data_IF_852687531024
#
_entry.id   IF_852687531024
#
_cell.length_a   1.000
_cell.length_b   1.000
_cell.length_c   1.000
_cell.angle_alpha   90.00
_cell.angle_beta   90.00
_cell.angle_gamma   90.00
#
_symmetry.space_group_name_H-M   'P 1'
#
loop_
_entity.id
_entity.type
_entity.pdbx_description
1 polymer ?
#
# COMPACT_ATOMS: atom_id res chain seq x y z
N UNK A 1 43.35 52.81 -3.94
CA UNK A 1 44.28 53.13 -5.75
C UNK A 1 43.83 52.13 -6.37
N UNK A 2 43.41 52.26 -7.87
CA UNK A 2 43.05 51.19 -8.66
C UNK A 2 43.25 49.75 -8.89
N UNK A 3 41.98 48.97 -9.77
CA UNK A 3 41.84 48.21 -10.03
C UNK A 3 43.30 47.62 -10.89
N UNK A 4 43.16 45.44 -10.51
CA UNK A 4 44.14 44.83 -11.97
C UNK A 4 43.57 43.51 -11.42
N UNK A 5 43.51 42.52 -12.29
CA UNK A 5 43.72 42.18 -13.49
C UNK A 5 42.83 40.84 -13.70
N UNK A 6 42.10 40.75 -14.76
CA UNK A 6 42.08 39.53 -15.92
C UNK A 6 42.94 39.65 -16.27
N UNK A 7 43.05 38.32 -16.64
CA UNK A 7 43.96 37.57 -18.07
C UNK A 7 43.38 35.41 -17.77
N UNK A 8 43.09 35.24 -18.89
CA UNK A 8 42.77 33.94 -19.11
C UNK A 8 43.98 33.29 -20.74
N UNK A 9 44.70 32.08 -20.31
CA UNK A 9 44.69 31.71 -21.39
C UNK A 9 45.23 30.03 -21.77
N UNK A 10 44.83 29.55 -23.37
CA UNK A 10 45.35 28.86 -23.65
C UNK A 10 45.02 27.06 -23.20
N UNK A 11 45.19 25.88 -23.93
CA UNK A 11 45.11 25.55 -25.41
C UNK A 11 45.46 24.50 -26.04
N UNK A 12 44.83 23.43 -26.81
CA UNK A 12 44.98 22.71 -27.89
C UNK A 12 45.73 21.71 -27.76
N UNK A 13 45.31 20.34 -27.08
CA UNK A 13 46.65 19.30 -28.77
C UNK A 13 45.42 18.10 -29.13
N UNK A 14 45.39 18.06 -30.07
CA UNK A 14 45.15 16.94 -31.89
C UNK A 14 46.35 15.76 -31.12
N UNK A 15 45.49 14.70 -31.95
CA UNK A 15 46.24 13.47 -32.67
C UNK A 15 45.73 12.19 -32.22
N UNK A 16 45.57 11.64 -33.73
CA UNK A 16 45.26 10.68 -34.49
C UNK A 16 45.88 9.63 -34.08
N UNK A 17 45.79 8.23 -33.55
CA UNK A 17 46.27 7.11 -34.49
C UNK A 17 45.61 6.02 -35.21
N UNK A 18 45.03 5.71 -36.32
CA UNK A 18 44.90 4.33 -36.80
C UNK A 18 45.60 3.47 -37.67
N UNK A 19 45.53 2.24 -36.75
CA UNK A 19 46.58 1.24 -37.81
C UNK A 19 45.83 -0.07 -37.42
N UNK A 20 45.69 -0.40 -38.43
CA UNK A 20 44.47 -2.50 -39.06
C UNK A 20 45.34 -3.13 -38.16
N UNK A 21 44.27 -4.08 -37.99
CA UNK A 21 44.35 -5.69 -37.65
C UNK A 21 43.38 -6.64 -38.33
N UNK A 22 43.59 -7.20 -39.25
CA UNK A 22 42.45 -7.78 -39.67
C UNK A 22 42.43 -9.35 -38.90
N UNK A 23 41.42 -9.34 -37.93
CA UNK A 23 40.61 -10.74 -37.56
C UNK A 23 39.30 -11.32 -37.75
N UNK A 24 38.92 -11.93 -38.68
CA UNK A 24 37.76 -12.58 -38.95
C UNK A 24 37.72 -13.41 -37.23
N UNK A 25 35.84 -12.83 -36.93
CA UNK A 25 34.83 -13.89 -36.43
C UNK A 25 33.72 -13.33 -36.50
N UNK A 26 33.24 -14.02 -37.60
CA UNK A 26 31.57 -14.17 -37.88
C UNK A 26 31.22 -14.20 -36.63
N UNK A 27 30.69 -13.27 -35.30
CA UNK A 27 29.34 -13.57 -34.48
C UNK A 27 28.63 -13.11 -35.07
N UNK A 28 27.17 -13.77 -35.57
CA UNK A 28 25.58 -13.22 -35.57
C UNK A 28 25.13 -12.54 -35.02
N UNK A 29 24.82 -11.17 -35.35
CA UNK A 29 23.78 -10.53 -34.75
C UNK A 29 22.53 -11.23 -35.16
N UNK A 30 22.42 -12.13 -34.72
CA UNK A 30 20.87 -12.60 -34.19
C UNK A 30 20.15 -11.40 -33.48
N UNK A 31 19.47 -10.93 -34.68
CA UNK A 31 18.02 -10.14 -34.17
C UNK A 31 16.99 -10.71 -33.73
N UNK A 32 17.51 -10.81 -31.62
CA UNK A 32 16.75 -10.90 -30.76
C UNK A 32 15.61 -9.31 -30.90
N UNK A 33 15.17 -9.05 -32.17
CA UNK A 33 14.19 -8.58 -31.66
C UNK A 33 12.95 -9.38 -30.73
N UNK A 34 13.47 -9.06 -29.33
CA UNK A 34 12.59 -9.33 -28.04
C UNK A 34 11.30 -8.74 -28.55
N UNK A 35 10.26 -9.01 -29.25
CA UNK A 35 8.88 -8.98 -29.02
C UNK A 35 8.87 -9.01 -27.84
N UNK A 36 8.68 -8.57 -26.65
CA UNK A 36 8.18 -8.43 -25.71
C UNK A 36 6.16 -8.51 -25.73
N UNK A 37 6.19 -9.56 -26.76
CA UNK A 37 4.83 -9.91 -25.98
C UNK A 37 4.67 -9.87 -24.57
N UNK A 38 3.98 -8.72 -24.24
CA UNK A 38 3.65 -8.71 -22.95
C UNK A 38 2.25 -9.87 -23.16
N UNK A 39 3.11 -10.97 -22.32
CA UNK A 39 1.28 -11.94 -21.99
C UNK A 39 0.75 -10.79 -21.32
N UNK A 40 0.02 -10.75 -21.77
CA UNK A 40 -1.32 -9.88 -21.22
C UNK A 40 -1.51 -11.51 -20.69
N UNK A 41 -1.41 -11.57 -18.93
CA UNK A 41 -2.38 -12.40 -18.53
C UNK A 41 -3.23 -11.97 -18.51
N UNK A 42 -4.25 -13.49 -18.96
CA UNK A 42 -5.47 -13.15 -19.45
C UNK A 42 -6.70 -12.24 -18.03
N UNK A 43 -6.91 -11.00 -18.49
CA UNK A 43 -7.68 -9.97 -18.12
C UNK A 43 -9.00 -10.59 -17.10
N UNK A 44 -9.15 -11.25 -15.99
CA UNK A 44 -10.09 -11.32 -15.21
C UNK A 44 -10.15 -10.33 -14.92
N UNK A 45 -11.05 -9.66 -15.30
CA UNK A 45 -12.21 -8.55 -14.79
C UNK A 45 -12.54 -9.47 -13.77
N UNK A 46 -11.73 -9.21 -12.31
CA UNK A 46 -12.60 -9.62 -10.87
C UNK A 46 -13.23 -8.99 -10.52
N UNK A 47 -14.75 -9.30 -10.44
CA UNK A 47 -15.35 -8.62 -10.23
C UNK A 47 -15.78 -7.78 -9.06
N UNK A 48 -14.38 -8.26 -8.21
CA UNK A 48 -13.92 -7.31 -6.95
C UNK A 48 -12.60 -6.43 -6.86
N UNK A 49 -12.68 -5.55 -6.17
CA UNK A 49 -11.39 -4.84 -6.01
C UNK A 49 -11.06 -5.03 -4.10
N UNK A 50 -9.31 -5.19 -4.60
CA UNK A 50 -8.86 -5.50 -3.28
C UNK A 50 -8.34 -4.18 -2.49
N UNK A 51 -8.67 -4.05 -1.58
CA UNK A 51 -8.14 -2.55 -0.93
C UNK A 51 -7.33 -3.15 0.65
N UNK A 52 -5.92 -2.64 1.20
CA UNK A 52 -5.37 -3.04 2.50
C UNK A 52 -6.07 -1.89 3.27
N UNK A 53 -5.86 -2.02 4.50
CA UNK A 53 -7.14 -1.08 5.65
C UNK A 53 -5.77 -0.88 6.13
N UNK A 54 -4.87 -1.53 6.93
CA UNK A 54 -3.72 -1.78 7.72
C UNK A 54 -2.60 -1.15 7.64
N UNK A 55 -1.55 -1.87 6.54
CA UNK A 55 -0.33 -2.54 6.18
C UNK A 55 0.20 -1.54 4.80
N UNK A 56 1.09 -0.20 5.31
CA UNK A 56 1.99 0.50 4.24
C UNK A 56 0.67 1.44 3.40
N UNK A 57 -0.43 1.49 3.59
CA UNK A 57 -1.13 2.21 3.24
C UNK A 57 -1.12 3.93 2.98
N UNK A 58 -0.37 4.09 4.29
CA UNK A 58 -0.06 5.34 4.66
C UNK A 58 -1.54 6.41 5.08
N UNK A 59 -0.97 7.53 4.99
CA UNK A 59 -2.27 9.01 5.01
C UNK A 59 -2.85 8.52 3.64
N UNK A 60 -3.84 9.10 3.08
CA UNK A 60 -4.38 8.83 1.98
C UNK A 60 -4.62 7.37 1.12
N UNK A 61 -4.31 6.28 1.63
CA UNK A 61 -3.31 5.49 1.27
C UNK A 61 -4.98 4.19 0.75
N UNK A 62 -4.96 3.26 -0.20
CA UNK A 62 -5.68 2.02 -0.02
C UNK A 62 -7.18 2.62 -0.47
N UNK A 63 -7.94 2.13 0.31
CA UNK A 63 -9.57 2.41 -0.12
C UNK A 63 -9.57 3.79 0.47
N UNK A 64 -8.70 4.67 0.79
CA UNK A 64 -9.59 6.33 0.70
C UNK A 64 -8.31 7.15 0.18
N UNK A 65 -7.50 6.57 -0.75
CA UNK A 65 -7.24 7.37 -1.79
C UNK A 65 -7.66 8.51 -2.20
N UNK A 66 -7.13 9.41 -2.30
CA UNK A 66 -8.25 10.87 -2.95
C UNK A 66 -8.95 10.81 -4.30
N UNK A 67 -8.77 9.96 -5.35
CA UNK A 67 -9.38 9.65 -6.20
C UNK A 67 -10.95 9.28 -6.05
N UNK A 68 -10.80 8.45 -4.69
CA UNK A 68 -12.06 7.21 -4.47
C UNK A 68 -13.33 7.90 -3.63
N UNK A 69 -13.15 9.56 -3.09
CA UNK A 69 -13.37 10.50 -2.60
C UNK A 69 -14.63 11.21 -3.79
N UNK A 70 -16.20 11.11 -3.55
CA UNK A 70 -17.09 11.52 -4.34
C UNK A 70 -16.80 13.27 -4.26
N UNK A 71 -16.74 13.84 -5.13
CA UNK A 71 -16.65 15.75 -5.06
C UNK A 71 -17.85 16.59 -5.80
N UNK A 72 -18.31 16.68 -5.20
CA UNK A 72 -19.35 17.93 -5.60
C UNK A 72 -19.19 19.14 -5.08
N UNK A 73 -19.71 20.45 -5.91
CA UNK A 73 -20.28 21.27 -5.52
C UNK A 73 -21.63 21.97 -5.75
N UNK A 74 -22.10 22.91 -5.46
CA UNK A 74 -23.57 23.52 -5.97
C UNK A 74 -23.36 23.55 -7.69
N UNK A 75 -22.47 23.74 -8.26
CA UNK A 75 -22.69 23.31 -9.65
C UNK A 75 -23.14 21.90 -10.10
N UNK A 76 -22.84 21.00 -9.53
CA UNK A 76 -22.58 19.40 -9.56
C UNK A 76 -21.55 18.86 -9.51
N UNK A 77 -21.34 17.96 -10.02
CA UNK A 77 -20.18 16.38 -9.63
C UNK A 77 -18.90 17.52 -10.64
N UNK A 78 -18.11 17.15 -9.80
CA UNK A 78 -16.79 17.74 -9.77
C UNK A 78 -15.97 16.16 -10.35
N UNK A 79 -14.96 16.31 -11.19
CA UNK A 79 -13.90 15.85 -11.68
C UNK A 79 -13.31 15.05 -10.61
N UNK A 80 -13.06 13.62 -10.49
CA UNK A 80 -11.57 12.83 -9.19
C UNK A 80 -10.50 13.57 -9.27
N UNK A 81 -10.30 14.13 -8.16
CA UNK A 81 -9.21 14.68 -7.98
C UNK A 81 -8.16 14.12 -8.70
N UNK A 82 -7.29 15.15 -9.43
CA UNK A 82 -6.32 14.63 -9.89
C UNK A 82 -4.87 14.60 -8.69
N UNK A 83 -4.00 13.24 -9.20
CA UNK A 83 -2.54 13.21 -8.16
C UNK A 83 -2.26 14.45 -8.30
N UNK A 84 -1.91 15.21 -9.16
CA UNK A 84 -1.39 16.25 -9.35
C UNK A 84 -1.66 17.61 -8.22
N UNK A 85 -3.04 17.41 -7.49
CA UNK A 85 -3.33 18.18 -6.85
C UNK A 85 -3.09 17.99 -5.03
N UNK A 86 -2.51 16.69 -5.10
CA UNK A 86 -1.71 16.72 -3.82
C UNK A 86 -0.37 17.15 -3.42
N UNK A 87 0.17 17.90 -2.43
CA UNK A 87 1.24 18.63 -2.38
C UNK A 87 2.32 17.50 -2.47
N UNK A 88 2.68 16.44 -3.45
CA UNK A 88 3.57 15.63 -2.82
C UNK A 88 5.51 16.07 -1.76
N UNK A 89 5.11 15.29 -1.22
CA UNK A 89 6.00 15.66 0.20
C UNK A 89 5.72 14.36 1.17
N UNK A 90 6.22 14.49 2.25
CA UNK A 90 6.17 13.43 3.00
C UNK A 90 5.15 13.23 3.92
N UNK A 91 4.00 14.39 3.78
CA UNK A 91 2.31 14.24 4.55
C UNK A 91 1.85 14.46 2.91
N UNK A 92 1.47 13.91 2.13
CA UNK A 92 0.34 14.01 1.61
C UNK A 92 -1.49 15.15 2.33
N UNK A 93 -1.06 16.11 1.01
CA UNK A 93 -2.53 17.12 1.20
C UNK A 93 -3.28 17.37 0.86
N UNK A 94 -4.66 17.65 0.73
CA UNK A 94 -5.09 18.66 -0.04
C UNK A 94 -5.58 19.77 0.49
N UNK A 95 -5.35 20.79 -0.65
CA UNK A 95 -5.79 22.46 -0.21
C UNK A 95 -6.97 22.89 -1.36
N UNK A 96 -7.69 23.58 -0.29
CA UNK A 96 -8.71 24.68 -0.62
C UNK A 96 -8.77 25.21 -0.38
N UNK A 97 -9.01 26.21 -1.91
CA UNK A 97 -8.27 27.28 -1.84
C UNK A 97 -9.44 28.47 -1.66
N UNK A 98 -9.12 29.40 -1.07
CA UNK A 98 -9.91 30.91 -0.53
C UNK A 98 -11.01 30.98 -2.11
N UNK A 99 -10.61 30.95 -3.10
CA UNK A 99 -11.68 31.55 -4.25
C UNK A 99 -12.18 31.01 -4.16
N UNK A 100 -13.05 29.74 -3.57
CA UNK A 100 -14.06 28.68 -3.86
C UNK A 100 -15.64 29.61 -4.04
N UNK A 101 -16.14 29.52 -5.20
CA UNK A 101 -17.50 30.07 -5.30
C UNK A 101 -18.69 29.19 -4.55
N UNK A 102 -18.41 28.16 -4.04
CA UNK A 102 -19.80 27.59 -3.80
C UNK A 102 -18.86 26.51 -2.89
N UNK A 103 -19.87 26.00 -2.14
CA UNK A 103 -19.47 24.78 -0.93
C UNK A 103 -19.22 23.41 -1.65
N UNK A 104 -18.06 22.81 -1.24
CA UNK A 104 -17.29 21.98 -1.81
C UNK A 104 -17.76 20.33 -1.05
N UNK A 105 -17.96 19.42 -1.51
CA UNK A 105 -18.44 18.29 -0.56
C UNK A 105 -17.30 17.06 -1.19
N UNK A 106 -17.01 17.02 -0.27
CA UNK A 106 -16.09 15.20 -0.03
C UNK A 106 -17.21 14.12 0.30
N UNK A 107 -17.01 13.38 -0.19
CA UNK A 107 -17.99 12.28 0.25
C UNK A 107 -17.43 10.55 0.41
N UNK A 108 -17.51 9.74 0.75
CA UNK A 108 -16.97 8.24 1.10
C UNK A 108 -17.63 7.08 1.67
N UNK A 109 -18.54 6.55 0.67
CA UNK A 109 -18.77 5.45 2.08
C UNK A 109 -17.55 4.28 2.95
N UNK A 110 -18.16 4.22 3.55
CA UNK A 110 -17.19 3.50 4.67
C UNK A 110 -17.16 1.91 4.57
N UNK A 111 -16.32 1.07 4.50
CA UNK A 111 -16.00 0.02 3.68
C UNK A 111 -16.36 -0.92 4.89
N UNK A 112 -15.84 -0.54 6.25
CA UNK A 112 -15.97 -1.90 7.61
C UNK A 112 -16.23 -1.08 8.73
N UNK A 113 -16.41 -1.51 9.88
CA UNK A 113 -16.54 -0.54 10.86
C UNK A 113 -15.02 0.01 11.39
N UNK A 114 -15.21 1.41 11.93
CA UNK A 114 -13.95 2.10 12.34
C UNK A 114 -13.89 3.42 12.66
N UNK A 115 -13.07 4.37 12.63
CA UNK A 115 -13.15 5.34 12.64
C UNK A 115 -12.16 5.65 11.76
N UNK A 116 -12.53 7.50 11.27
CA UNK A 116 -11.80 8.10 10.34
C UNK A 116 -11.06 8.99 11.86
N UNK A 117 -9.47 9.40 10.58
CA UNK A 117 -9.27 10.36 11.62
C UNK A 117 -8.51 10.95 10.84
N UNK A 118 -8.43 12.72 10.99
CA UNK A 118 -7.79 13.77 10.22
C UNK A 118 -7.17 14.81 11.04
N UNK A 119 -6.12 15.53 9.85
CA UNK A 119 -6.06 17.16 10.37
C UNK A 119 -6.37 18.08 9.13
N UNK A 120 -7.42 19.21 9.22
CA UNK A 120 -7.74 19.95 9.00
C UNK A 120 -7.21 21.27 9.70
N UNK A 121 -6.32 21.87 8.78
CA UNK A 121 -5.93 23.47 9.31
C UNK A 121 -6.40 24.18 8.51
N UNK A 122 -6.66 25.71 9.33
CA UNK A 122 -7.42 26.81 8.30
C UNK A 122 -5.77 27.56 8.44
N UNK A 123 -5.20 27.86 6.86
CA UNK A 123 -4.35 29.12 6.79
C UNK A 123 -4.78 30.30 7.62
N UNK A 124 -5.48 30.90 7.34
CA UNK A 124 -5.81 31.89 7.76
C UNK A 124 -7.67 32.46 8.85
N UNK A 125 -7.91 31.69 8.74
CA UNK A 125 -9.47 31.76 10.10
C UNK A 125 -9.76 30.44 10.24
N UNK A 126 -10.50 30.65 11.40
CA UNK A 126 -10.99 29.30 11.80
C UNK A 126 -12.60 29.39 12.08
N UNK A 127 -12.69 28.73 10.97
CA UNK A 127 -14.31 28.86 10.93
C UNK A 127 -14.87 27.21 11.15
N UNK A 128 -15.79 27.13 11.18
CA UNK A 128 -16.69 25.85 11.05
C UNK A 128 -16.89 25.03 10.19
N UNK A 129 -16.39 23.78 10.13
CA UNK A 129 -16.50 23.07 8.73
C UNK A 129 -17.63 22.44 8.98
N UNK A 130 -18.74 21.69 8.22
CA UNK A 130 -19.72 20.71 8.22
C UNK A 130 -19.41 19.71 8.18
N UNK A 131 -19.99 18.66 8.82
CA UNK A 131 -19.89 17.20 8.59
C UNK A 131 -20.79 16.69 9.09
N UNK A 132 -21.21 15.36 7.80
CA UNK A 132 -22.25 14.41 7.81
C UNK A 132 -22.08 13.22 8.02
N UNK A 133 -22.91 12.55 8.74
CA UNK A 133 -22.63 10.68 8.18
C UNK A 133 -24.33 10.32 8.18
N UNK A 134 -24.67 9.62 6.69
CA UNK A 134 -25.61 9.31 6.11
C UNK A 134 -26.92 10.82 6.39
N UNK A 135 -26.16 11.78 6.28
CA UNK A 135 -26.88 13.43 5.80
C UNK A 135 -27.38 13.82 7.55
N UNK A 136 -26.63 13.46 8.22
CA UNK A 136 -26.95 14.02 9.58
C UNK A 136 -25.91 14.64 9.96
N UNK A 137 -25.80 16.14 9.77
CA UNK A 137 -24.79 17.28 9.75
C UNK A 137 -24.44 17.45 11.46
N UNK A 138 -23.13 17.45 11.73
CA UNK A 138 -22.51 18.07 12.60
C UNK A 138 -21.81 19.32 12.20
N UNK A 139 -21.90 20.20 12.70
CA UNK A 139 -21.22 21.44 12.72
C UNK A 139 -19.37 21.23 13.96
N UNK A 140 -18.31 20.81 12.98
CA UNK A 140 -17.24 21.05 13.35
C UNK A 140 -16.08 22.36 13.82
N UNK A 141 -16.39 22.90 14.71
CA UNK A 141 -15.47 24.22 14.89
C UNK A 141 -13.96 23.23 14.74
N UNK A 142 -12.93 23.92 14.41
CA UNK A 142 -11.83 23.55 13.86
C UNK A 142 -10.91 23.83 14.86
N UNK A 143 -9.86 23.51 15.98
CA UNK A 143 -9.20 22.83 16.99
C UNK A 143 -7.88 23.57 16.81
N UNK A 144 -6.94 24.41 17.59
CA UNK A 144 -5.81 24.76 17.41
C UNK A 144 -4.96 24.05 16.24
N UNK A 145 -4.59 22.43 16.75
CA UNK A 145 -4.03 21.22 16.39
C UNK A 145 -4.88 20.97 14.69
N UNK A 146 -5.85 21.00 14.06
CA UNK A 146 -6.96 21.17 13.31
C UNK A 146 -7.24 19.19 13.40
N UNK A 147 -6.87 18.74 14.51
CA UNK A 147 -7.12 17.10 13.92
C UNK A 147 -9.04 17.07 14.89
N UNK A 148 -9.30 16.14 14.09
CA UNK A 148 -10.42 15.37 14.04
C UNK A 148 -10.58 13.61 14.06
N UNK A 149 -11.91 13.47 14.63
CA UNK A 149 -12.03 12.24 14.96
C UNK A 149 -13.79 12.02 14.61
N UNK A 150 -13.59 10.89 13.60
CA UNK A 150 -15.46 10.78 13.12
C UNK A 150 -16.16 9.87 14.74
N UNK A 151 -16.96 10.08 14.19
CA UNK A 151 -18.08 8.97 15.73
C UNK A 151 -17.51 7.57 14.97
N UNK A 152 -18.27 7.11 15.90
CA UNK A 152 -17.94 5.68 15.33
C UNK A 152 -18.25 5.10 13.88
N UNK A 153 -18.16 4.57 12.72
CA UNK A 153 -18.76 4.23 11.94
C UNK A 153 -19.11 2.90 11.51
N UNK A 154 -19.73 2.25 10.79
CA UNK A 154 -20.25 1.40 10.20
C UNK A 154 -20.49 0.67 8.33
N UNK A 155 -19.53 -0.27 8.19
CA UNK A 155 -20.22 -0.68 6.55
C UNK A 155 -21.10 0.35 6.12
N UNK A 156 -20.99 1.03 4.73
CA UNK A 156 -21.91 1.73 4.04
C UNK A 156 -22.78 2.85 4.69
N UNK A 157 -21.97 3.00 5.69
CA UNK A 157 -22.11 4.36 6.07
C UNK A 157 -21.41 5.31 5.57
N UNK A 158 -22.12 6.91 4.88
CA UNK A 158 -21.62 7.82 4.18
C UNK A 158 -20.90 8.48 4.98
N UNK A 159 -19.84 9.02 4.76
CA UNK A 159 -19.06 10.03 5.67
C UNK A 159 -19.12 11.45 4.53
N UNK A 160 -19.07 12.62 4.97
CA UNK A 160 -19.27 13.60 3.89
C UNK A 160 -18.22 15.29 4.67
N UNK A 161 -17.36 15.47 4.09
CA UNK A 161 -17.02 16.60 4.53
C UNK A 161 -17.44 17.93 3.68
N UNK A 162 -18.28 18.98 4.35
CA UNK A 162 -18.40 19.99 3.34
C UNK A 162 -17.60 20.96 4.13
N UNK A 163 -16.76 22.01 2.63
CA UNK A 163 -15.79 22.79 2.77
C UNK A 163 -16.48 24.32 2.53
N UNK A 164 -16.70 25.56 3.35
CA UNK A 164 -17.36 26.60 3.07
C UNK A 164 -17.05 27.11 1.82
N UNK A 165 -17.35 27.39 1.14
CA UNK A 165 -17.01 28.77 -0.16
C UNK A 165 -16.41 29.83 0.36
N UNK A 166 -16.12 29.62 1.97
CA UNK A 166 -15.61 31.28 2.76
C UNK A 166 -14.12 31.51 2.41
N UNK A 167 -13.87 32.33 2.47
CA UNK A 167 -12.47 33.02 2.12
C UNK A 167 -11.12 32.57 2.78
N UNK A 168 -11.08 31.33 3.68
CA UNK A 168 -10.01 30.90 4.07
C UNK A 168 -9.70 29.34 2.98
N UNK A 169 -8.30 29.50 2.77
CA UNK A 169 -7.67 28.20 2.76
C UNK A 169 -7.96 27.29 3.61
N UNK A 170 -7.91 26.11 2.89
CA UNK A 170 -7.80 25.10 4.06
C UNK A 170 -6.90 23.64 3.83
N UNK A 171 -6.26 23.26 4.57
CA UNK A 171 -4.86 22.12 4.57
C UNK A 171 -5.55 20.93 5.14
N UNK A 172 -6.22 19.96 4.00
CA UNK A 172 -6.71 18.51 4.71
C UNK A 172 -5.83 17.36 4.66
N UNK A 173 -5.14 17.04 5.64
CA UNK A 173 -3.93 16.53 5.82
C UNK A 173 -4.41 14.68 6.92
N UNK A 174 -3.38 13.89 6.73
CA UNK A 174 -3.17 13.05 7.61
C UNK A 174 -4.37 12.08 8.12
N UNK A 175 -5.20 11.84 6.68
CA UNK A 175 -6.45 11.17 6.52
C UNK A 175 -5.79 9.62 6.72
N UNK A 176 -6.08 9.07 8.18
CA UNK A 176 -6.30 7.81 8.90
C UNK A 176 -7.94 6.88 9.03
N UNK A 177 -7.50 5.55 8.60
CA UNK A 177 -8.97 4.64 9.02
C UNK A 177 -8.27 3.67 10.14
N UNK A 178 -9.47 3.97 11.43
CA UNK A 178 -8.66 3.04 12.37
C UNK A 178 -9.59 1.71 12.35
N UNK A 179 -9.45 0.75 12.17
CA UNK A 179 -10.25 -0.57 11.50
C UNK A 179 -9.49 -1.82 12.40
N UNK A 180 -10.14 -2.56 12.86
CA UNK A 180 -9.65 -4.19 13.39
C UNK A 180 -9.70 -4.85 12.03
N UNK A 181 -10.49 -4.41 10.86
CA UNK A 181 -10.14 -5.16 9.71
C UNK A 181 -8.95 -5.02 9.35
N UNK A 182 -7.93 -5.87 8.22
CA UNK A 182 -6.82 -5.85 7.73
C UNK A 182 -7.12 -5.06 6.28
N UNK A 183 -7.94 -5.54 6.08
CA UNK A 183 -8.31 -5.61 4.29
C UNK A 183 -9.38 -5.60 3.76
N UNK A 184 -9.87 -4.62 2.75
CA UNK A 184 -11.16 -5.63 2.04
C UNK A 184 -11.37 -4.82 1.13
N UNK A 185 -12.49 -6.33 0.52
CA UNK A 185 -12.60 -6.68 -0.93
C UNK A 185 -13.99 -5.36 -0.77
N UNK A 186 -13.93 -5.19 -2.51
CA UNK A 186 -15.34 -3.85 -3.07
C UNK A 186 -15.75 -5.03 -3.85
N UNK A 187 -16.84 -5.13 -4.26
CA UNK A 187 -18.01 -5.23 -5.75
C UNK A 187 -18.37 -4.27 -6.03
N UNK A 188 -18.08 -3.89 -6.86
CA UNK A 188 -18.76 -1.83 -7.35
C UNK A 188 -20.28 -2.15 -7.64
N UNK A 189 -20.45 -3.50 -8.79
CA UNK A 189 -21.98 -3.92 -9.04
C UNK A 189 -22.71 -3.82 -7.67
N UNK A 190 -22.74 -4.70 -6.73
CA UNK A 190 -23.62 -4.87 -5.65
C UNK A 190 -23.64 -3.12 -5.33
N UNK A 191 -25.14 -3.75 -4.75
CA UNK A 191 -26.34 -2.55 -4.06
C UNK A 191 -26.06 -2.64 -2.53
N UNK A 192 -25.84 -3.82 -2.40
CA UNK A 192 -26.05 -3.91 -0.89
C UNK A 192 -24.60 -3.92 0.21
N UNK A 193 -24.64 -3.17 0.84
CA UNK A 193 -23.33 -2.66 1.70
C UNK A 193 -22.75 -4.01 2.05
N UNK A 194 -23.45 -5.04 3.09
CA UNK A 194 -22.82 -6.41 3.29
C UNK A 194 -22.46 -7.46 2.63
N UNK A 195 -22.46 -6.96 1.00
CA UNK A 195 -22.23 -7.79 -0.11
C UNK A 195 -21.16 -7.34 -0.66
N UNK A 196 -21.29 -5.78 -1.07
CA UNK A 196 -20.63 -4.97 -1.65
C UNK A 196 -19.50 -4.54 -1.10
N UNK A 197 -19.40 -5.00 0.50
CA UNK A 197 -17.82 -4.49 1.47
C UNK A 197 -17.67 -5.79 2.02
N UNK A 198 -16.52 -6.93 2.00
CA UNK A 198 -16.40 -8.25 2.59
C UNK A 198 -15.27 -7.59 3.53
N UNK A 199 -15.31 -6.97 4.62
CA UNK A 199 -13.83 -6.80 5.39
C UNK A 199 -12.88 -8.09 6.03
N UNK A 200 -12.02 -8.30 5.77
CA UNK A 200 -11.13 -9.18 6.09
C UNK A 200 -9.80 -8.90 7.39
N UNK A 201 -10.94 -9.33 8.04
CA UNK A 201 -10.55 -9.42 9.82
C UNK A 201 -9.07 -10.10 9.52
N UNK A 202 -8.56 -11.00 8.80
CA UNK A 202 -7.17 -11.11 9.23
C UNK A 202 -6.14 -11.17 7.92
N UNK A 203 -5.35 -11.17 8.17
CA UNK A 203 -3.80 -10.65 7.35
C UNK A 203 -3.37 -11.37 6.49
N UNK A 204 -2.55 -11.07 5.81
CA UNK A 204 -1.69 -12.07 4.41
C UNK A 204 -1.41 -13.33 5.10
N UNK A 205 -1.09 -13.35 6.48
CA UNK A 205 -0.56 -14.51 7.31
C UNK A 205 -1.48 -15.49 7.00
N UNK A 206 -2.85 -15.44 6.86
CA UNK A 206 -3.91 -16.66 6.51
C UNK A 206 -3.59 -17.23 5.30
N UNK A 207 -2.43 -16.75 4.25
CA UNK A 207 -2.27 -17.48 3.08
C UNK A 207 -0.98 -17.71 3.29
N UNK A 208 -0.13 -17.80 4.81
CA UNK A 208 1.02 -18.62 4.50
C UNK A 208 0.22 -19.72 5.22
N UNK A 209 0.73 -21.08 4.27
CA UNK A 209 0.74 -22.13 4.61
C UNK A 209 1.63 -23.56 4.48
N UNK A 210 1.46 -24.85 5.10
CA UNK A 210 2.68 -25.43 4.63
C UNK A 210 2.01 -26.28 3.69
N UNK A 211 3.03 -27.10 2.28
CA UNK A 211 2.28 -27.42 1.69
C UNK A 211 2.32 -29.04 1.92
N UNK A 212 3.10 -29.41 2.78
CA UNK A 212 3.41 -30.53 2.77
C UNK A 212 3.25 -31.34 4.39
N UNK A 213 3.54 -32.30 5.10
CA UNK A 213 4.01 -32.88 6.16
C UNK A 213 4.96 -33.70 6.28
N UNK A 214 5.71 -33.10 5.01
CA UNK A 214 6.91 -33.71 4.62
C UNK A 214 8.47 -33.19 5.76
N UNK A 215 9.07 -34.23 6.20
CA UNK A 215 10.16 -33.33 6.62
C UNK A 215 10.96 -32.32 5.48
N UNK A 216 11.62 -31.51 6.29
CA UNK A 216 12.37 -29.97 4.86
C UNK A 216 11.83 -29.37 4.36
N UNK A 217 10.28 -29.02 4.32
CA UNK A 217 9.34 -28.13 3.93
C UNK A 217 9.38 -27.31 4.13
N UNK A 218 9.38 -25.67 3.85
CA UNK A 218 9.30 -24.83 4.30
C UNK A 218 7.88 -23.83 3.66
N UNK A 219 7.43 -22.81 4.66
CA UNK A 219 5.92 -22.17 4.44
C UNK A 219 6.04 -21.75 3.56
N UNK A 220 4.67 -21.36 3.11
CA UNK A 220 4.68 -20.94 1.63
C UNK A 220 3.66 -19.66 1.75
N UNK A 221 3.66 -18.61 0.97
CA UNK A 221 3.01 -18.02 0.64
C UNK A 221 2.01 -17.47 -0.37
N UNK A 222 1.03 -17.40 -0.82
CA UNK A 222 0.42 -17.77 -1.30
C UNK A 222 -0.67 -16.12 -1.87
N UNK A 223 0.06 -15.64 -3.04
CA UNK A 223 -0.18 -13.64 -3.56
C UNK A 223 -1.18 -13.77 -3.93
N UNK A 224 -2.29 -14.63 -4.51
CA UNK A 224 -3.84 -14.17 -5.09
C UNK A 224 -4.94 -15.09 -3.94
N UNK A 225 -4.64 -15.75 -3.39
CA UNK A 225 -5.63 -16.05 -2.08
C UNK A 225 -6.05 -17.65 -2.75
N UNK A 226 -5.57 -17.81 -4.35
CA UNK A 226 -6.31 -19.70 -4.69
C UNK A 226 -4.92 -20.36 -4.67
N UNK A 227 -4.80 -21.08 -3.40
CA UNK A 227 -4.59 -22.35 -2.83
C UNK A 227 -4.33 -23.46 -3.84
N UNK A 228 -5.26 -23.95 -4.46
CA UNK A 228 -5.28 -24.35 -5.93
C UNK A 228 -4.22 -24.01 -6.89
N UNK A 229 -3.54 -22.88 -7.18
CA UNK A 229 -2.86 -22.12 -8.09
C UNK A 229 -1.46 -22.47 -7.52
N UNK A 230 -0.45 -23.03 -8.05
CA UNK A 230 0.66 -23.15 -7.68
C UNK A 230 1.62 -22.47 -8.34
N UNK A 231 1.87 -21.58 -9.06
CA UNK A 231 2.31 -20.17 -10.05
C UNK A 231 2.95 -19.09 -9.00
N UNK A 232 1.54 -18.24 -8.27
CA UNK A 232 1.90 -17.32 -7.59
C UNK A 232 2.62 -17.86 -5.99
N UNK A 233 2.53 -18.68 -5.71
CA UNK A 233 3.38 -19.64 -4.17
C UNK A 233 4.62 -19.03 -4.34
N UNK A 234 5.15 -18.55 -3.08
CA UNK A 234 6.30 -17.82 -2.80
C UNK A 234 6.75 -18.83 -1.58
N UNK A 235 8.08 -19.32 -1.73
CA UNK A 235 8.44 -20.09 -0.20
C UNK A 235 9.46 -18.82 0.47
N UNK A 236 8.87 -19.06 1.58
CA UNK A 236 9.15 -17.74 2.80
C UNK A 236 10.46 -18.70 3.35
N UNK A 237 11.63 -18.57 2.94
CA UNK A 237 12.98 -18.73 3.01
C UNK A 237 13.41 -17.72 3.51
N UNK A 238 13.46 -16.79 3.66
CA UNK A 238 14.09 -15.82 4.23
C UNK A 238 13.08 -14.22 4.51
N UNK A 239 13.22 -13.36 5.44
CA UNK A 239 12.23 -11.75 5.43
C UNK A 239 12.22 -11.65 4.27
N UNK A 240 11.24 -10.92 3.96
CA UNK A 240 11.13 -10.08 2.89
C UNK A 240 10.40 -8.91 2.90
N UNK A 241 9.79 -8.18 1.75
CA UNK A 241 9.08 -7.11 1.71
C UNK A 241 7.63 -7.17 2.66
N UNK A 242 6.88 -8.16 2.71
CA UNK A 242 5.68 -8.75 3.39
C UNK A 242 6.12 -9.32 4.87
N UNK A 243 6.63 -10.48 5.02
CA UNK A 243 7.42 -10.95 6.45
C UNK A 243 8.46 -10.31 6.51
N UNK A 244 8.56 -10.88 7.61
CA UNK A 244 9.76 -11.15 8.79
C UNK A 244 9.56 -12.74 8.99
N UNK A 245 10.41 -13.98 8.69
CA UNK A 245 10.96 -14.90 9.05
C UNK A 245 12.18 -15.18 9.43
N UNK A 246 12.18 -16.18 10.89
CA UNK A 246 12.93 -16.69 11.64
C UNK A 246 12.38 -17.99 11.73
N UNK A 247 13.31 -18.73 12.11
CA UNK A 247 13.72 -20.25 13.03
C UNK A 247 14.58 -20.48 13.64
N UNK A 248 13.94 -21.24 14.58
CA UNK A 248 14.68 -22.17 15.38
C UNK A 248 14.81 -23.70 15.54
N UNK A 249 16.18 -24.17 15.51
CA UNK A 249 16.16 -25.35 15.46
C UNK A 249 16.24 -26.11 16.88
N UNK A 250 15.86 -27.44 16.79
CA UNK A 250 16.00 -28.36 18.09
C UNK A 250 16.22 -29.64 17.93
N UNK A 251 17.13 -30.49 18.75
CA UNK A 251 16.90 -31.81 18.69
C UNK A 251 15.89 -32.15 19.89
N UNK A 252 14.87 -33.26 19.12
CA UNK A 252 14.23 -33.36 20.18
C UNK A 252 14.24 -35.32 20.28
N UNK A 253 13.99 -36.14 20.75
CA UNK A 253 13.05 -37.58 20.73
C UNK A 253 12.02 -37.87 20.29
N UNK A 254 11.35 -38.42 19.15
CA UNK A 254 10.10 -39.09 18.60
C UNK A 254 10.26 -40.29 18.31
N UNK A 255 9.35 -41.12 18.51
CA UNK A 255 9.78 -42.84 18.17
C UNK A 255 10.92 -43.74 18.73
N UNK A 256 11.68 -42.93 19.35
CA UNK A 256 13.43 -43.75 19.77
C UNK A 256 14.23 -43.13 18.51
N UNK A 257 14.05 -41.83 17.64
CA UNK A 257 14.52 -41.36 16.65
C UNK A 257 15.02 -40.26 17.51
N UNK A 258 16.42 -39.68 17.07
CA UNK A 258 16.45 -38.33 17.19
C UNK A 258 16.25 -37.41 15.88
N UNK A 259 15.09 -36.27 16.06
CA UNK A 259 14.93 -35.53 15.00
C UNK A 259 15.48 -34.03 15.42
N UNK A 260 15.74 -33.09 14.33
CA UNK A 260 15.99 -31.79 14.38
C UNK A 260 14.51 -31.32 14.10
N UNK A 261 14.21 -30.67 15.10
CA UNK A 261 12.60 -30.16 15.10
C UNK A 261 12.90 -28.36 14.35
N UNK A 262 12.39 -27.94 13.60
CA UNK A 262 12.38 -26.48 13.23
C UNK A 262 11.22 -25.89 13.36
N UNK A 263 11.43 -25.12 14.26
CA UNK A 263 10.51 -23.72 14.95
C UNK A 263 10.01 -22.52 14.02
N UNK A 264 9.09 -22.28 12.87
CA UNK A 264 9.11 -21.39 12.25
C UNK A 264 8.32 -20.30 12.70
N UNK A 265 8.68 -19.00 12.94
CA UNK A 265 7.96 -17.43 13.08
C UNK A 265 8.15 -16.81 12.26
N UNK A 266 7.06 -16.63 11.71
CA UNK A 266 6.72 -15.78 10.41
C UNK A 266 5.63 -14.29 11.22
N UNK A 267 6.42 -13.38 11.07
CA UNK A 267 5.50 -12.20 10.79
C UNK A 267 5.12 -10.92 9.79
N UNK A 268 4.23 -10.87 10.08
CA UNK A 268 3.39 -9.34 8.76
C UNK A 268 4.44 -8.36 9.49
N UNK A 269 5.17 -7.68 8.11
CA UNK A 269 6.05 -6.78 8.80
C UNK A 269 5.58 -5.05 8.93
N UNK A 270 3.94 -5.70 9.12
CA UNK A 270 3.31 -3.49 9.37
C UNK A 270 2.95 -3.94 11.24
N UNK A 271 2.56 -2.99 11.55
CA UNK A 271 2.96 -2.45 12.81
C UNK A 271 1.66 -3.01 13.64
N UNK A 272 0.76 -3.35 13.19
CA UNK A 272 -0.81 -4.49 13.32
C UNK A 272 -0.31 -5.79 13.32
N UNK A 273 0.89 -6.47 12.54
CA UNK A 273 1.00 -7.36 12.10
C UNK A 273 0.33 -9.06 12.69
N UNK A 274 -0.11 -9.47 11.77
CA UNK A 274 -0.09 -10.92 12.74
C UNK A 274 1.16 -11.99 12.41
N UNK A 275 1.18 -13.16 13.38
CA UNK A 275 2.12 -13.59 13.46
C UNK A 275 1.56 -15.67 13.32
N UNK A 276 2.41 -15.89 13.11
CA UNK A 276 2.34 -17.75 13.17
C UNK A 276 3.89 -18.03 13.48
N UNK A 277 3.27 -19.09 14.28
CA UNK A 277 4.18 -19.99 14.99
C UNK A 277 3.69 -21.53 14.90
N UNK A 278 4.46 -21.86 14.21
CA UNK A 278 4.53 -23.69 14.19
C UNK A 278 6.27 -24.09 13.77
N UNK A 279 5.93 -25.55 14.56
CA UNK A 279 6.93 -26.72 14.85
C UNK A 279 6.72 -27.46 13.55
N UNK A 280 7.84 -28.01 13.05
CA UNK A 280 7.75 -29.40 12.36
C UNK A 280 9.31 -29.79 12.18
N UNK A 281 8.62 -31.31 12.41
CA UNK A 281 10.13 -32.50 12.13
C UNK A 281 10.63 -31.54 10.51
N UNK A 282 12.25 -31.43 10.93
CA UNK A 282 13.12 -31.05 9.92
C UNK A 282 13.89 -31.87 9.40
N UNK A 283 14.59 -32.94 10.02
CA UNK A 283 15.62 -33.77 9.53
C UNK A 283 16.06 -34.98 10.37
N UNK A 284 15.39 -36.00 10.13
CA UNK A 284 16.14 -37.27 11.00
C UNK A 284 17.56 -37.54 11.08
N UNK A 285 17.69 -36.84 12.26
CA UNK A 285 19.63 -37.63 12.53
C UNK A 285 20.25 -38.62 12.16
N UNK A 286 21.30 -38.77 11.64
CA UNK A 286 21.71 -40.28 11.72
C UNK A 286 21.86 -40.71 13.13
N UNK A 287 21.70 -41.86 13.49
CA UNK A 287 21.75 -42.65 14.92
C UNK A 287 23.69 -43.13 14.31
N UNK A 288 24.45 -42.86 15.47
CA UNK A 288 26.01 -43.11 15.24
C UNK A 288 26.24 -44.20 16.53
N UNK A 289 26.08 -45.10 15.65
CA UNK A 289 26.51 -46.38 16.54
C UNK A 289 27.93 -46.36 17.40
N UNK A 290 28.13 -46.44 18.43
CA UNK A 290 29.30 -46.47 19.45
C UNK A 290 29.61 -47.81 18.92
#
# INVERSE_FOLDING_TARGET
>A
MNKSNQWPFRAILLGLFLFFGMGQSLFAQLNLQESSKSVKSPLHTDDYQYYDLACDIGEWGGYFAPSRWLRTSEGGELDPLAESNIEAGENPSIVFDWERTGVETWSIEIPTAGYLSFRLLPIVAREAVRISVNGRNTFYQIRSDGLYYSPYLQAGDKFSLHIPASGSTYRWSHLLFHTNSNAVIVRPEETEPDRRYQPIESGRIQRVFFPDELPGTWPVFDQDGDMLTSYDQVELRASNELFEVDYLDKVVEIDGFHVLQRTFTIRERCSRGNWLRRSREWFRLPIIPE
#
